data_IF_861471956139
#
_entry.id   IF_861471956139
#
_cell.length_a   1.000
_cell.length_b   1.000
_cell.length_c   1.000
_cell.angle_alpha   90.00
_cell.angle_beta   90.00
_cell.angle_gamma   90.00
#
_symmetry.space_group_name_H-M   'P 1'
#
loop_
_entity.id
_entity.type
_entity.pdbx_description
1 polymer ?
#
# COMPACT_ATOMS: atom_id res chain seq x y z
N UNK A 1 9.81 -29.29 27.22
CA UNK A 1 8.77 -28.68 27.67
C UNK A 1 10.16 -27.43 27.86
N UNK A 2 11.50 -27.81 28.91
CA UNK A 2 12.01 -26.85 29.58
C UNK A 2 13.04 -25.94 28.62
N UNK A 3 13.22 -26.56 27.76
CA UNK A 3 13.86 -25.49 26.52
C UNK A 3 13.27 -24.38 25.99
N UNK A 4 11.84 -24.07 25.95
CA UNK A 4 10.87 -23.23 25.23
C UNK A 4 11.05 -22.05 26.21
N UNK A 5 11.02 -22.44 28.04
CA UNK A 5 10.91 -21.68 28.89
C UNK A 5 12.56 -20.89 28.79
N UNK A 6 13.36 -21.41 28.44
CA UNK A 6 14.96 -20.83 28.67
C UNK A 6 15.00 -19.47 27.74
N UNK A 7 14.09 -20.13 26.38
CA UNK A 7 14.87 -19.37 25.19
C UNK A 7 13.59 -17.85 25.79
N UNK A 8 12.57 -18.11 26.03
CA UNK A 8 11.77 -17.14 26.38
C UNK A 8 12.43 -15.71 27.10
N UNK A 9 12.85 -16.51 27.95
CA UNK A 9 13.82 -15.44 28.99
C UNK A 9 14.73 -14.94 28.66
N UNK A 10 15.75 -14.89 27.56
CA UNK A 10 16.96 -14.29 26.92
C UNK A 10 16.84 -13.10 26.02
N UNK A 11 15.63 -13.28 25.64
CA UNK A 11 14.77 -12.46 24.62
C UNK A 11 13.78 -11.33 24.99
N UNK A 12 13.78 -10.17 25.61
CA UNK A 12 12.83 -9.41 26.07
C UNK A 12 12.12 -9.45 24.49
N UNK A 13 10.50 -10.00 24.98
CA UNK A 13 9.61 -9.69 24.10
C UNK A 13 8.75 -8.51 23.88
N UNK A 14 9.07 -7.44 23.24
CA UNK A 14 8.30 -5.79 23.53
C UNK A 14 6.71 -6.19 22.74
N UNK A 15 6.18 -6.19 23.45
CA UNK A 15 4.63 -5.85 22.82
C UNK A 15 4.44 -4.85 22.24
N UNK A 16 3.92 -4.67 21.10
CA UNK A 16 3.61 -3.66 20.45
C UNK A 16 2.26 -3.05 21.49
N UNK A 17 2.03 -1.86 21.71
CA UNK A 17 0.68 -1.29 21.95
C UNK A 17 -0.31 -1.59 21.07
N UNK A 18 -1.18 -2.66 21.32
CA UNK A 18 -1.81 -2.70 20.19
C UNK A 18 -3.38 -1.66 20.19
N UNK A 19 -3.32 -0.66 20.11
CA UNK A 19 -4.35 0.57 20.35
C UNK A 19 -4.04 0.31 18.47
N UNK A 20 -5.63 -0.01 18.47
CA UNK A 20 -5.62 -0.05 16.81
C UNK A 20 -6.27 1.66 16.24
N UNK A 21 -4.84 2.04 15.61
CA UNK A 21 -4.29 3.07 15.20
C UNK A 21 -5.12 3.03 13.57
N UNK A 22 -5.76 3.68 13.37
CA UNK A 22 -6.10 3.99 11.86
C UNK A 22 -5.52 4.75 10.84
N UNK A 23 -4.66 4.41 10.01
CA UNK A 23 -3.81 5.04 9.27
C UNK A 23 -4.14 6.22 8.40
N UNK A 24 -4.71 7.23 8.82
CA UNK A 24 -4.87 8.64 7.75
C UNK A 24 -4.46 8.03 6.32
N UNK A 25 -3.26 7.64 5.94
CA UNK A 25 -3.23 7.71 4.46
C UNK A 25 -3.75 6.63 3.99
N UNK A 26 -4.39 5.62 4.67
CA UNK A 26 -5.28 4.69 3.90
C UNK A 26 -7.05 4.93 3.29
N UNK A 27 -7.10 5.86 4.52
CA UNK A 27 -8.08 6.45 4.61
C UNK A 27 -8.22 7.47 3.40
N UNK A 28 -6.96 8.48 2.98
CA UNK A 28 -7.22 9.14 1.82
C UNK A 28 -7.11 8.90 0.81
N UNK A 29 -6.00 7.61 0.41
CA UNK A 29 -5.93 7.10 -0.38
C UNK A 29 -7.44 6.21 -0.68
N UNK A 30 -8.06 5.73 -0.22
CA UNK A 30 -9.23 5.42 -0.62
C UNK A 30 -10.19 6.48 -0.78
N UNK A 31 -10.12 7.46 -0.72
CA UNK A 31 -11.03 8.69 -1.31
C UNK A 31 -10.60 8.98 -2.30
N UNK A 32 -8.80 9.66 -2.73
CA UNK A 32 -8.62 10.16 -3.70
C UNK A 32 -8.32 8.94 -4.88
N UNK A 33 -8.63 7.83 -4.10
CA UNK A 33 -8.94 7.01 -5.55
C UNK A 33 -9.68 7.08 -6.69
N UNK A 34 -11.02 7.67 -5.93
CA UNK A 34 -12.29 7.92 -6.96
C UNK A 34 -12.54 9.34 -7.03
N UNK A 35 -11.58 10.02 -6.98
CA UNK A 35 -11.27 11.87 -7.53
C UNK A 35 -10.45 11.67 -8.81
N UNK A 36 -10.78 12.95 -10.06
CA UNK A 36 -9.68 13.21 -10.47
C UNK A 36 -10.11 12.29 -11.74
N UNK A 37 -8.32 12.11 -11.98
CA UNK A 37 -8.16 11.25 -13.06
C UNK A 37 -8.07 9.69 -13.13
N UNK A 38 -7.97 9.62 -11.28
CA UNK A 38 -7.69 8.44 -10.73
C UNK A 38 -7.96 6.93 -11.53
N UNK A 39 -9.62 6.95 -11.41
CA UNK A 39 -9.96 5.66 -11.93
C UNK A 39 -9.84 5.28 -13.15
N UNK A 40 -9.44 5.92 -14.44
CA UNK A 40 -9.10 5.29 -15.86
C UNK A 40 -7.45 5.06 -15.42
N UNK A 41 -6.52 5.98 -14.59
CA UNK A 41 -5.26 5.19 -14.37
C UNK A 41 -5.56 4.13 -13.93
N UNK A 42 -6.19 3.74 -12.80
CA UNK A 42 -6.71 2.71 -12.20
C UNK A 42 -7.05 1.25 -13.31
N UNK A 43 -7.98 2.14 -14.40
CA UNK A 43 -8.75 1.12 -15.27
C UNK A 43 -7.02 0.16 -15.97
N UNK A 44 -6.50 1.15 -16.37
CA UNK A 44 -4.90 0.97 -17.73
C UNK A 44 -4.00 0.47 -16.64
N UNK A 45 -3.94 0.66 -15.48
CA UNK A 45 -3.02 -0.42 -14.67
C UNK A 45 -3.56 -1.79 -14.38
N UNK A 46 -5.03 -1.81 -14.25
CA UNK A 46 -5.97 -3.34 -14.39
C UNK A 46 -5.54 -4.24 -15.56
N UNK A 47 -5.91 -3.19 -16.76
CA UNK A 47 -5.54 -3.69 -17.93
C UNK A 47 -4.16 -4.26 -18.28
N UNK A 48 -3.32 -3.74 -17.76
CA UNK A 48 -1.82 -4.08 -18.12
C UNK A 48 -1.61 -5.33 -17.34
N UNK A 49 -2.29 -5.46 -15.91
CA UNK A 49 -1.78 -6.72 -14.96
C UNK A 49 -2.55 -8.02 -15.55
N UNK A 50 -3.51 -7.66 -16.28
CA UNK A 50 -4.45 -8.69 -17.17
C UNK A 50 -3.54 -9.66 -18.09
N UNK A 51 -3.28 -8.37 -18.98
CA UNK A 51 -2.24 -8.36 -19.77
C UNK A 51 -0.83 -9.57 -19.78
N UNK A 52 -0.14 -8.90 -18.96
CA UNK A 52 0.80 -9.44 -17.73
C UNK A 52 0.34 -11.04 -17.35
N UNK A 53 -0.14 -11.16 -16.75
CA UNK A 53 -0.84 -12.12 -15.96
C UNK A 53 -1.00 -13.50 -16.85
N UNK A 54 -1.68 -12.79 -18.05
CA UNK A 54 -2.13 -13.78 -19.08
C UNK A 54 -1.15 -14.43 -19.93
N UNK A 55 0.50 -13.63 -20.17
CA UNK A 55 1.40 -14.48 -21.03
C UNK A 55 2.22 -15.36 -19.89
N UNK A 56 2.71 -16.42 -20.49
CA UNK A 56 3.38 -17.49 -19.95
C UNK A 56 4.76 -16.64 -19.68
N UNK A 57 5.71 -16.27 -20.18
CA UNK A 57 6.51 -15.43 -20.78
C UNK A 57 6.76 -14.10 -21.22
N UNK A 58 6.90 -13.19 -20.28
CA UNK A 58 6.88 -11.74 -20.88
C UNK A 58 8.12 -11.04 -19.90
N UNK A 59 8.77 -9.66 -20.96
CA UNK A 59 9.79 -9.16 -19.86
C UNK A 59 8.56 -7.77 -19.80
N UNK A 60 7.82 -8.20 -20.14
CA UNK A 60 6.45 -6.51 -19.57
C UNK A 60 6.31 -6.51 -18.45
N UNK A 61 6.37 -5.11 -17.92
CA UNK A 61 5.97 -4.68 -16.52
C UNK A 61 5.13 -3.32 -16.87
N UNK A 62 4.39 -3.76 -15.58
CA UNK A 62 3.18 -2.53 -15.44
C UNK A 62 3.39 -1.55 -14.55
N UNK A 63 5.23 -1.15 -14.22
CA UNK A 63 5.33 0.22 -13.51
C UNK A 63 5.39 1.42 -13.91
N UNK A 64 5.26 1.33 -15.36
CA UNK A 64 4.92 2.59 -15.82
C UNK A 64 3.21 3.05 -15.35
N UNK A 65 2.42 2.25 -15.56
CA UNK A 65 0.82 2.71 -15.13
C UNK A 65 0.73 2.22 -13.59
N UNK A 66 1.48 2.13 -12.77
CA UNK A 66 1.62 2.15 -11.67
C UNK A 66 2.21 3.17 -11.11
N UNK A 67 3.30 3.69 -11.63
CA UNK A 67 3.86 4.96 -11.49
C UNK A 67 2.58 6.30 -11.52
N UNK A 68 2.14 6.26 -13.20
CA UNK A 68 1.15 7.23 -13.29
C UNK A 68 -0.19 7.27 -12.48
N UNK A 69 -0.80 6.40 -11.74
CA UNK A 69 -1.93 6.33 -11.06
C UNK A 69 -1.31 6.65 -9.47
N UNK A 70 -0.28 6.36 -9.35
CA UNK A 70 0.50 6.32 -7.61
C UNK A 70 0.81 7.91 -8.01
N UNK A 71 1.32 8.49 -9.00
CA UNK A 71 1.73 10.34 -9.48
C UNK A 71 0.04 10.44 -8.67
N UNK A 72 -0.99 10.19 -9.49
CA UNK A 72 -2.58 11.41 -9.06
C UNK A 72 -2.95 11.09 -8.04
N UNK A 73 -2.41 9.62 -7.34
CA UNK A 73 -3.02 9.62 -5.56
C UNK A 73 -2.38 10.44 -5.11
N UNK A 74 -1.14 10.89 -4.90
CA UNK A 74 -0.41 11.06 -4.10
C UNK A 74 -0.34 12.83 -4.14
N UNK A 75 -0.63 12.94 -5.47
CA UNK A 75 -0.63 14.68 -5.79
C UNK A 75 -2.56 15.20 -4.81
N UNK A 76 -3.00 14.08 -4.98
CA UNK A 76 -4.52 14.56 -4.26
C UNK A 76 -3.70 14.06 -2.65
N UNK A 77 -3.66 13.13 -2.18
CA UNK A 77 -2.95 12.62 -0.83
C UNK A 77 -2.30 13.87 -0.06
N UNK A 78 -1.35 14.29 -0.36
CA UNK A 78 -0.38 15.11 0.05
C UNK A 78 -1.02 16.70 0.28
N UNK A 79 -2.25 16.91 -0.12
CA UNK A 79 -2.88 18.02 0.47
C UNK A 79 -3.55 18.21 1.80
N UNK A 80 -3.65 16.82 2.48
CA UNK A 80 -4.48 16.45 3.29
C UNK A 80 -3.93 15.91 4.17
N UNK A 81 -2.57 14.76 3.84
CA UNK A 81 -2.03 13.88 4.63
C UNK A 81 -0.72 14.31 5.86
N UNK A 82 -0.22 15.21 5.32
CA UNK A 82 0.44 16.24 6.49
C UNK A 82 0.37 16.54 7.99
N UNK A 83 -1.26 16.81 7.90
CA UNK A 83 -1.80 17.72 8.49
C UNK A 83 -2.85 16.50 9.67
N UNK A 84 -2.64 15.48 9.21
CA UNK A 84 -3.11 14.10 10.04
C UNK A 84 -1.63 13.44 10.75
N UNK A 85 -0.46 13.78 10.15
CA UNK A 85 0.60 13.57 11.31
C UNK A 85 1.25 14.22 11.92
N UNK A 86 1.45 13.44 12.77
CA UNK A 86 1.94 14.24 14.43
C UNK A 86 3.63 14.34 14.47
#
# INVERSE_FOLDING_TARGET
MAARRFWASLFPTVKAQEEEVVDPQVVLREKCAEHGTAPQLWEKYQACNDRVNSRSNTTETCVEELFDYLHELDHCVTKTLFSKLK
#
